data_IF_322017981920
#
_entry.id   IF_322017981920
#
_cell.length_a   1.000
_cell.length_b   1.000
_cell.length_c   1.000
_cell.angle_alpha   90.00
_cell.angle_beta   90.00
_cell.angle_gamma   90.00
#
_symmetry.space_group_name_H-M   'P 1'
#
loop_
_entity.id
_entity.type
_entity.pdbx_description
1 polymer ?
#
# COMPACT_ATOMS: atom_id res chain seq x y z
N UNK A 1 37.75 -51.58 -58.66
CA UNK A 1 37.02 -50.46 -58.57
C UNK A 1 37.23 -50.19 -56.91
N UNK A 2 38.01 -48.76 -57.16
CA UNK A 2 37.28 -47.66 -56.90
C UNK A 2 37.13 -47.25 -55.35
N UNK A 3 38.24 -46.87 -54.16
CA UNK A 3 38.00 -46.15 -53.21
C UNK A 3 36.78 -45.03 -52.88
N UNK A 4 36.04 -45.35 -51.54
CA UNK A 4 34.84 -44.27 -51.70
C UNK A 4 35.92 -43.23 -50.49
N UNK A 5 35.66 -42.12 -50.83
CA UNK A 5 36.34 -40.65 -50.16
C UNK A 5 35.29 -40.60 -49.23
N UNK A 6 36.46 -40.07 -48.08
CA UNK A 6 36.44 -39.16 -46.86
C UNK A 6 35.38 -37.85 -47.18
N UNK A 7 34.32 -37.48 -46.13
CA UNK A 7 33.73 -36.63 -46.64
C UNK A 7 33.17 -36.07 -44.84
N UNK A 8 33.26 -34.46 -44.66
CA UNK A 8 33.95 -34.08 -43.21
C UNK A 8 32.42 -34.02 -42.63
N UNK A 9 32.56 -33.83 -41.38
CA UNK A 9 31.69 -33.39 -40.23
C UNK A 9 31.24 -31.70 -40.34
N UNK A 10 29.69 -31.42 -40.23
CA UNK A 10 29.89 -30.21 -40.17
C UNK A 10 29.99 -29.93 -38.45
N UNK A 11 30.71 -28.23 -38.33
CA UNK A 11 30.56 -27.57 -36.67
C UNK A 11 29.92 -27.54 -36.34
N UNK A 12 28.99 -28.42 -35.05
CA UNK A 12 28.20 -28.24 -34.32
C UNK A 12 28.47 -26.77 -33.71
N UNK A 13 27.95 -25.67 -33.87
CA UNK A 13 28.03 -24.56 -33.07
C UNK A 13 27.16 -24.92 -31.56
N UNK A 14 28.76 -24.48 -30.75
CA UNK A 14 28.43 -24.29 -29.34
C UNK A 14 27.48 -23.27 -28.88
N UNK A 15 25.97 -23.12 -28.29
CA UNK A 15 25.83 -22.09 -28.48
C UNK A 15 25.91 -21.85 -26.68
N UNK A 16 26.57 -21.12 -25.97
CA UNK A 16 26.92 -20.21 -24.90
C UNK A 16 25.58 -20.12 -24.44
N UNK A 17 25.24 -20.21 -23.31
CA UNK A 17 23.96 -19.71 -22.71
C UNK A 17 24.18 -18.21 -22.01
N UNK A 18 23.55 -17.45 -22.57
CA UNK A 18 23.26 -15.99 -22.08
C UNK A 18 22.92 -16.36 -20.05
N UNK A 19 23.84 -15.52 -19.66
CA UNK A 19 23.43 -15.45 -18.80
C UNK A 19 22.22 -15.00 -17.56
N UNK A 20 21.74 -15.62 -17.47
CA UNK A 20 19.77 -15.00 -17.35
C UNK A 20 20.13 -13.66 -15.97
N UNK A 21 19.85 -13.02 -16.25
CA UNK A 21 19.91 -11.68 -15.03
C UNK A 21 18.55 -12.26 -14.87
N UNK A 22 18.30 -12.71 -13.60
CA UNK A 22 17.11 -12.83 -12.72
C UNK A 22 17.29 -11.29 -11.81
N UNK A 23 16.43 -10.83 -12.21
CA UNK A 23 16.31 -9.41 -10.51
C UNK A 23 16.22 -9.93 -9.38
N UNK A 24 17.18 -9.70 -8.44
CA UNK A 24 17.72 -10.09 -7.19
C UNK A 24 16.46 -10.04 -6.35
N UNK A 25 16.25 -11.04 -5.76
CA UNK A 25 15.06 -11.14 -4.87
C UNK A 25 15.58 -10.52 -3.59
N UNK A 26 14.81 -9.71 -2.72
CA UNK A 26 14.70 -9.58 -1.30
C UNK A 26 14.99 -11.04 -0.46
N UNK A 27 16.11 -11.35 -0.35
CA UNK A 27 15.97 -12.52 0.78
C UNK A 27 16.24 -13.78 -0.21
N UNK A 28 17.18 -14.35 -0.65
CA UNK A 28 17.20 -15.39 -1.64
C UNK A 28 16.60 -16.72 -0.78
N UNK A 29 15.75 -18.10 -1.88
CA UNK A 29 15.42 -18.78 -0.92
C UNK A 29 16.36 -19.46 -0.09
N UNK A 30 17.53 -19.68 -0.33
CA UNK A 30 18.79 -20.31 0.55
C UNK A 30 19.47 -19.74 1.71
N UNK A 31 19.11 -18.14 1.48
CA UNK A 31 18.82 -17.67 3.19
C UNK A 31 17.62 -17.57 3.81
N UNK A 32 16.86 -17.27 3.35
CA UNK A 32 15.99 -17.78 3.93
C UNK A 32 15.71 -19.25 5.06
N UNK A 33 15.84 -20.58 4.02
CA UNK A 33 16.45 -21.63 4.46
C UNK A 33 17.54 -21.47 5.96
N UNK A 34 18.73 -20.59 5.73
CA UNK A 34 19.73 -20.61 6.75
C UNK A 34 19.00 -20.06 7.70
N UNK A 35 18.81 -18.70 7.60
CA UNK A 35 18.03 -18.38 8.64
C UNK A 35 16.83 -18.74 9.71
N UNK A 36 16.11 -20.00 8.60
CA UNK A 36 14.90 -20.73 9.72
C UNK A 36 15.81 -21.83 10.31
N UNK A 37 16.68 -22.27 10.01
CA UNK A 37 17.63 -23.55 9.94
C UNK A 37 18.49 -22.79 11.51
N UNK A 38 18.81 -21.49 11.58
CA UNK A 38 19.89 -21.43 12.78
C UNK A 38 18.60 -20.80 13.76
N UNK A 39 17.67 -20.02 13.49
CA UNK A 39 16.28 -20.22 14.69
C UNK A 39 15.87 -21.07 15.01
N UNK A 40 15.87 -22.46 14.65
CA UNK A 40 15.57 -23.58 14.95
C UNK A 40 16.13 -23.68 15.62
N UNK A 41 17.67 -24.16 15.57
CA UNK A 41 19.10 -24.41 16.37
C UNK A 41 18.81 -23.61 17.70
N UNK A 42 18.65 -22.17 17.69
CA UNK A 42 18.42 -21.33 18.83
C UNK A 42 17.49 -21.62 19.94
N UNK A 43 16.02 -22.23 19.61
CA UNK A 43 14.85 -22.35 20.00
C UNK A 43 15.11 -23.82 20.72
N UNK A 44 15.89 -25.05 20.04
CA UNK A 44 16.24 -26.05 20.45
C UNK A 44 17.36 -26.26 21.53
N UNK A 45 18.00 -25.34 21.51
CA UNK A 45 19.29 -24.69 22.54
C UNK A 45 18.77 -24.36 23.84
N UNK A 46 17.65 -23.38 23.76
CA UNK A 46 16.75 -22.61 25.19
C UNK A 46 16.41 -24.09 25.66
N UNK A 47 16.19 -25.10 25.15
CA UNK A 47 15.25 -25.91 26.01
C UNK A 47 16.32 -26.77 26.33
N UNK A 48 17.83 -26.61 25.92
CA UNK A 48 18.60 -27.76 26.11
C UNK A 48 18.43 -28.89 25.71
N UNK A 49 18.48 -28.92 24.56
CA UNK A 49 18.59 -30.03 23.16
C UNK A 49 17.67 -31.59 24.11
N UNK A 50 16.80 -30.82 25.17
CA UNK A 50 16.07 -32.17 25.80
C UNK A 50 14.63 -32.79 24.74
N UNK A 51 14.25 -33.84 24.81
CA UNK A 51 13.25 -34.46 24.11
C UNK A 51 11.53 -33.94 23.96
N UNK A 52 11.83 -32.63 22.91
CA UNK A 52 11.27 -31.58 22.27
C UNK A 52 10.76 -31.30 21.18
N UNK A 53 10.16 -31.37 20.30
CA UNK A 53 9.17 -31.58 19.32
C UNK A 53 9.92 -30.57 18.38
N UNK A 54 11.27 -30.97 17.31
CA UNK A 54 11.48 -30.71 16.46
C UNK A 54 11.51 -29.86 15.21
N UNK A 55 10.18 -30.31 14.67
CA UNK A 55 9.27 -30.18 13.67
C UNK A 55 8.68 -28.86 14.28
N UNK A 56 8.42 -29.01 15.94
CA UNK A 56 7.31 -27.89 16.27
C UNK A 56 8.30 -26.55 16.62
N UNK A 57 9.83 -26.43 16.36
CA UNK A 57 10.69 -25.73 16.70
C UNK A 57 10.89 -25.56 15.33
N UNK A 58 11.02 -26.06 14.09
CA UNK A 58 11.01 -25.25 12.89
C UNK A 58 10.01 -25.24 12.36
N UNK A 59 8.72 -25.27 12.46
CA UNK A 59 7.42 -24.88 12.23
C UNK A 59 7.22 -22.80 12.77
N UNK A 60 7.76 -23.03 13.98
CA UNK A 60 7.63 -22.16 14.54
C UNK A 60 9.03 -20.76 14.18
N UNK A 61 10.22 -21.34 13.95
CA UNK A 61 11.33 -20.74 13.30
C UNK A 61 10.77 -20.28 11.82
N UNK A 62 10.56 -20.80 11.02
CA UNK A 62 9.37 -21.10 9.95
C UNK A 62 8.49 -19.82 9.37
N UNK A 63 7.12 -19.85 10.93
CA UNK A 63 6.53 -18.39 10.78
C UNK A 63 7.40 -16.94 11.38
N UNK A 64 8.56 -17.34 11.91
CA UNK A 64 9.02 -15.76 12.82
C UNK A 64 9.98 -15.63 11.79
N UNK A 65 10.31 -16.31 10.88
CA UNK A 65 11.58 -15.45 10.25
C UNK A 65 10.86 -15.10 8.52
N UNK A 66 9.72 -15.74 8.10
CA UNK A 66 8.45 -15.62 7.73
C UNK A 66 8.12 -13.92 7.49
N UNK A 67 7.80 -14.03 8.68
CA UNK A 67 7.27 -12.79 9.66
C UNK A 67 8.19 -11.50 9.57
N UNK A 68 9.34 -11.92 10.08
CA UNK A 68 10.82 -10.73 9.90
C UNK A 68 10.95 -10.22 8.66
N UNK A 69 10.71 -11.32 7.21
CA UNK A 69 11.44 -10.78 6.04
C UNK A 69 9.62 -10.06 5.53
N UNK A 70 8.90 -10.41 5.95
CA UNK A 70 7.65 -9.58 5.69
C UNK A 70 7.75 -8.36 5.96
N UNK A 71 7.54 -8.07 7.38
CA UNK A 71 8.01 -7.14 8.29
C UNK A 71 9.23 -5.58 7.25
N UNK A 72 10.52 -6.82 7.39
CA UNK A 72 11.60 -5.77 6.53
C UNK A 72 11.04 -5.73 5.17
N UNK A 73 10.74 -6.25 4.27
CA UNK A 73 9.67 -5.96 2.81
C UNK A 73 9.21 -4.39 3.08
N UNK A 74 8.15 -4.57 3.63
CA UNK A 74 6.86 -3.57 4.30
C UNK A 74 7.69 -2.41 4.29
N UNK A 75 8.82 -2.33 5.52
CA UNK A 75 9.43 -1.45 6.17
C UNK A 75 10.54 -0.70 5.16
N UNK A 76 10.78 -1.39 4.01
CA UNK A 76 11.52 -1.33 2.77
C UNK A 76 10.58 -0.16 1.83
N UNK A 77 9.50 -0.72 1.66
CA UNK A 77 8.44 0.03 0.65
C UNK A 77 8.05 1.01 1.20
N UNK A 78 7.30 1.20 2.58
CA UNK A 78 7.52 2.52 3.36
C UNK A 78 8.41 3.44 3.55
N UNK A 79 9.45 3.11 3.41
CA UNK A 79 10.99 3.86 3.52
C UNK A 79 11.03 4.37 2.25
N UNK A 80 10.26 3.65 1.06
CA UNK A 80 10.74 4.25 -0.48
C UNK A 80 9.69 4.72 -0.71
N UNK A 81 8.24 5.16 -0.12
CA UNK A 81 7.67 6.08 -0.28
C UNK A 81 8.00 7.16 0.12
N UNK A 82 8.37 7.25 1.49
CA UNK A 82 9.49 8.57 2.38
C UNK A 82 9.94 9.71 1.10
N UNK A 83 10.71 8.89 0.28
CA UNK A 83 11.42 9.50 -0.16
C UNK A 83 11.05 10.06 -2.08
N UNK A 84 10.07 9.39 -2.08
CA UNK A 84 9.41 9.35 -3.23
C UNK A 84 8.43 10.75 -3.05
N UNK A 85 8.44 10.75 -2.15
CA UNK A 85 6.92 12.30 -1.86
C UNK A 85 8.24 13.45 -1.47
N UNK A 86 9.41 13.21 -0.73
CA UNK A 86 10.42 14.35 -0.23
C UNK A 86 10.91 14.38 -2.15
N UNK A 87 11.58 13.63 -2.67
CA UNK A 87 12.13 13.67 -4.24
C UNK A 87 11.15 14.97 -5.25
N UNK A 88 9.39 14.24 -4.71
CA UNK A 88 8.58 14.95 -5.50
C UNK A 88 8.30 16.54 -5.43
N UNK A 89 8.31 16.51 -3.87
CA UNK A 89 8.33 17.87 -3.21
C UNK A 89 9.43 18.85 -3.18
N UNK A 90 10.91 18.41 -3.83
CA UNK A 90 12.12 18.50 -4.16
C UNK A 90 11.89 18.99 -5.25
N UNK A 91 11.11 18.36 -6.37
CA UNK A 91 11.87 18.33 -7.72
C UNK A 91 10.34 19.32 -8.06
N UNK A 92 9.54 19.77 -7.60
CA UNK A 92 8.24 20.91 -8.11
C UNK A 92 9.05 22.34 -8.08
N UNK A 93 9.00 23.06 -9.27
CA UNK A 93 9.64 23.89 -10.25
C UNK A 93 8.22 24.73 -9.91
N UNK A 94 8.66 26.17 -8.96
CA UNK A 94 7.38 27.49 -8.53
C UNK A 94 6.28 27.75 -9.66
N UNK A 95 6.20 27.05 -10.77
CA UNK A 95 5.20 26.69 -11.81
C UNK A 95 4.59 25.62 -12.69
N UNK A 96 5.14 24.35 -11.91
CA UNK A 96 4.73 22.84 -11.92
C UNK A 96 3.41 23.29 -11.17
N UNK A 97 2.72 22.82 -12.12
CA UNK A 97 0.93 23.39 -11.87
C UNK A 97 0.06 21.97 -12.24
N UNK A 98 0.60 20.45 -11.83
CA UNK A 98 0.17 19.13 -11.45
C UNK A 98 0.48 19.02 -10.38
N UNK A 99 -0.80 19.53 -9.24
CA UNK A 99 -1.28 19.49 -8.04
C UNK A 99 -0.41 18.14 -7.32
N UNK A 100 0.70 19.09 -6.06
CA UNK A 100 1.44 18.60 -5.43
C UNK A 100 0.34 17.34 -4.78
N UNK A 101 -0.79 17.91 -4.25
CA UNK A 101 -1.99 16.82 -3.24
C UNK A 101 -2.30 16.01 -4.62
N UNK A 102 -2.65 16.24 -6.16
CA UNK A 102 -2.68 14.52 -6.94
C UNK A 102 -1.91 13.74 -6.87
N UNK A 103 -0.33 14.57 -7.01
CA UNK A 103 1.20 13.12 -6.87
C UNK A 103 0.83 12.46 -5.60
N UNK A 104 0.82 13.85 -4.36
CA UNK A 104 1.06 12.89 -2.64
C UNK A 104 -0.27 11.82 -3.31
N UNK A 105 -1.16 12.22 -3.26
CA UNK A 105 -2.41 11.04 -3.14
C UNK A 105 -1.92 10.05 -4.08
N UNK A 106 -1.21 10.27 -5.27
CA UNK A 106 -1.25 8.64 -5.99
C UNK A 106 -0.54 7.82 -5.55
N UNK A 107 1.06 8.50 -5.07
CA UNK A 107 1.69 7.93 -4.12
C UNK A 107 1.38 7.03 -2.79
N UNK A 108 0.98 7.91 -2.09
CA UNK A 108 -0.26 7.18 -0.71
C UNK A 108 -0.87 5.75 -1.14
N UNK A 109 -1.97 6.25 -2.37
CA UNK A 109 -2.77 5.02 -2.71
C UNK A 109 -1.97 3.69 -3.64
N UNK A 110 -0.31 3.96 -3.76
CA UNK A 110 0.27 2.79 -4.34
C UNK A 110 0.74 2.37 -3.50
N UNK A 111 1.17 3.08 -2.11
CA UNK A 111 1.69 2.66 -0.63
C UNK A 111 0.71 1.83 0.17
N UNK A 112 -0.29 2.27 -0.39
CA UNK A 112 -1.84 1.08 0.51
C UNK A 112 -2.02 0.20 -0.17
N UNK A 113 -1.71 0.02 -1.65
CA UNK A 113 -2.23 -0.97 -2.17
C UNK A 113 -1.06 -2.59 -2.08
N UNK A 114 0.34 -1.60 -1.57
CA UNK A 114 1.10 -2.35 -1.37
C UNK A 114 0.63 -3.14 0.23
N UNK A 115 0.14 -2.41 1.18
CA UNK A 115 -0.01 -2.87 2.68
C UNK A 115 -1.29 -3.24 3.22
N UNK A 116 -1.55 -4.41 3.59
CA UNK A 116 -2.11 -4.93 4.78
C UNK A 116 -3.15 -3.27 5.10
N UNK A 117 -4.29 -3.37 5.06
CA UNK A 117 -4.86 -1.75 5.42
C UNK A 117 -5.44 -2.29 7.44
N UNK A 118 -4.09 -2.22 7.77
CA UNK A 118 -4.13 -2.07 9.17
C UNK A 118 -4.06 -0.84 9.64
N UNK A 119 -4.57 -0.81 11.10
CA UNK A 119 -4.04 0.89 11.61
C UNK A 119 -2.74 0.76 11.80
N UNK A 120 -1.64 0.16 12.11
CA UNK A 120 -0.43 0.15 12.46
C UNK A 120 0.16 0.42 11.06
N UNK A 121 -0.29 -0.34 9.94
CA UNK A 121 0.74 -0.39 8.65
C UNK A 121 0.24 1.36 7.95
N UNK A 122 -1.25 1.63 8.57
CA UNK A 122 -1.77 3.41 7.88
C UNK A 122 -1.11 4.52 8.50
N UNK A 123 -0.89 3.78 9.99
CA UNK A 123 -0.40 4.77 10.88
C UNK A 123 1.37 5.34 10.47
N UNK A 124 2.11 3.92 10.02
CA UNK A 124 2.88 4.51 9.17
C UNK A 124 3.15 4.92 8.07
N UNK A 125 2.53 4.61 7.25
CA UNK A 125 2.43 5.24 6.05
C UNK A 125 2.13 6.77 6.18
N UNK A 126 1.09 7.08 7.30
CA UNK A 126 0.88 8.52 7.06
C UNK A 126 1.83 9.39 7.79
N UNK A 127 2.56 8.75 8.63
CA UNK A 127 3.62 9.34 9.35
C UNK A 127 4.96 9.73 8.62
N UNK A 128 4.50 8.69 7.39
CA UNK A 128 6.23 8.96 6.58
C UNK A 128 5.72 9.47 5.24
N UNK A 129 3.96 9.71 4.85
CA UNK A 129 4.44 10.91 3.90
C UNK A 129 3.99 11.76 4.37
N UNK A 130 3.93 12.38 5.86
CA UNK A 130 4.02 13.86 6.50
C UNK A 130 5.83 13.95 6.43
N UNK A 131 6.56 13.21 7.00
CA UNK A 131 8.06 13.22 7.19
C UNK A 131 8.57 14.03 5.69
N UNK A 132 8.31 12.80 4.81
CA UNK A 132 8.72 13.41 3.00
C UNK A 132 8.09 14.67 2.94
N UNK A 133 6.84 15.63 2.85
CA UNK A 133 6.70 16.20 2.86
C UNK A 133 7.71 17.69 3.68
N UNK A 134 7.28 17.29 4.79
CA UNK A 134 8.04 18.72 5.46
C UNK A 134 9.74 18.50 5.51
N UNK A 135 10.59 17.40 4.76
CA UNK A 135 11.66 17.33 4.55
C UNK A 135 11.60 18.21 2.98
N UNK A 136 10.97 17.55 2.20
CA UNK A 136 10.81 18.04 0.41
C UNK A 136 10.29 19.73 0.69
N UNK A 137 9.62 20.13 1.58
CA UNK A 137 9.61 21.83 1.98
C UNK A 137 10.14 22.90 2.75
N UNK A 138 11.25 22.00 3.03
CA UNK A 138 12.22 22.24 3.99
C UNK A 138 12.86 23.37 3.78
N UNK A 139 12.91 24.25 4.10
CA UNK A 139 13.86 25.75 3.79
C UNK A 139 13.64 26.23 2.20
N UNK A 140 12.65 25.82 2.05
CA UNK A 140 11.68 26.88 0.56
C UNK A 140 11.02 28.38 1.10
N UNK A 141 11.30 28.80 2.02
CA UNK A 141 10.83 30.38 2.46
C UNK A 141 9.27 30.17 2.38
N UNK A 142 8.54 31.65 1.91
CA UNK A 142 7.39 31.50 1.88
C UNK A 142 6.30 30.67 1.48
N UNK A 143 6.82 29.43 0.23
CA UNK A 143 6.26 28.30 -0.09
C UNK A 143 6.24 27.44 0.95
N UNK A 144 6.87 27.16 1.71
CA UNK A 144 7.20 26.25 2.63
C UNK A 144 5.84 25.82 3.01
N UNK A 145 4.76 26.80 3.49
CA UNK A 145 3.48 26.50 4.36
C UNK A 145 2.48 25.87 3.26
N UNK A 146 2.20 26.33 2.05
CA UNK A 146 1.94 26.33 0.54
C UNK A 146 1.87 24.62 0.40
N UNK A 147 3.48 24.12 0.03
CA UNK A 147 3.49 22.96 0.00
C UNK A 147 3.44 21.53 0.88
N UNK A 148 3.79 22.05 1.82
CA UNK A 148 3.03 21.35 2.76
C UNK A 148 1.38 20.95 2.88
N UNK A 149 0.45 22.34 3.05
CA UNK A 149 -0.56 22.04 2.53
C UNK A 149 -1.36 21.19 1.44
N UNK A 150 -0.97 21.10 0.10
CA UNK A 150 -1.25 20.63 -1.17
C UNK A 150 -0.97 19.18 -0.57
N UNK A 151 0.72 18.47 0.21
CA UNK A 151 0.70 17.44 0.69
C UNK A 151 -0.13 16.91 1.47
N UNK A 152 -0.55 17.27 2.38
CA UNK A 152 -1.60 17.16 3.28
C UNK A 152 -3.05 16.68 2.72
N UNK A 153 -3.29 17.78 1.81
CA UNK A 153 -4.36 17.71 1.17
C UNK A 153 -4.52 15.92 0.03
N UNK A 154 -3.02 15.89 -0.62
CA UNK A 154 -3.30 14.79 -1.44
C UNK A 154 -3.09 13.64 -0.23
N UNK A 155 -2.84 13.33 0.71
CA UNK A 155 -3.05 12.20 1.50
C UNK A 155 -4.01 12.14 2.51
N UNK A 156 -5.04 13.33 3.13
CA UNK A 156 -6.73 13.28 3.18
C UNK A 156 -7.36 12.75 1.91
N UNK A 157 -7.14 13.29 0.76
CA UNK A 157 -8.14 12.41 -0.06
C UNK A 157 -7.75 11.08 -0.49
N UNK A 158 -6.22 10.84 -0.74
CA UNK A 158 -5.86 9.18 -0.56
C UNK A 158 -6.55 8.44 0.05
N UNK A 159 -6.69 8.83 1.85
CA UNK A 159 -7.24 7.81 2.53
C UNK A 159 -9.03 8.05 2.41
N UNK A 160 -9.52 9.12 1.97
CA UNK A 160 -10.59 9.02 1.59
C UNK A 160 -11.06 8.17 0.39
N UNK A 161 -9.91 8.26 -0.95
CA UNK A 161 -10.26 7.35 -1.95
C UNK A 161 -10.32 6.01 -1.31
N UNK A 162 -9.38 5.58 0.18
CA UNK A 162 -9.20 4.17 0.03
C UNK A 162 -10.14 3.68 0.68
N UNK A 163 -11.05 4.87 1.78
CA UNK A 163 -12.39 4.16 2.49
C UNK A 163 -13.37 3.87 1.37
N UNK A 164 -13.30 4.75 0.45
CA UNK A 164 -14.72 4.50 -0.49
C UNK A 164 -14.54 3.04 -1.20
N UNK A 165 -12.97 3.04 -1.64
CA UNK A 165 -12.47 1.97 -2.69
C UNK A 165 -13.11 0.52 -1.44
N UNK A 166 -12.73 0.42 -0.11
CA UNK A 166 -12.72 -0.47 0.72
C UNK A 166 -14.64 -0.48 1.25
N UNK A 167 -15.54 0.35 1.37
CA UNK A 167 -16.92 0.20 1.10
C UNK A 167 -17.48 -0.17 -0.54
N UNK A 168 -16.57 -0.08 -1.24
CA UNK A 168 -17.20 -0.50 -2.68
C UNK A 168 -17.32 -1.90 -3.09
N UNK A 169 -15.72 -2.69 -2.09
CA UNK A 169 -15.64 -3.69 -2.22
C UNK A 169 -16.13 -4.61 -1.73
N UNK A 170 -16.59 -3.81 -0.10
CA UNK A 170 -17.27 -4.87 0.82
C UNK A 170 -18.77 -4.73 0.67
N UNK A 171 -19.37 -3.73 -0.39
CA UNK A 171 -20.58 -3.86 -0.84
C UNK A 171 -21.06 -4.98 -2.04
N UNK A 172 -20.09 -4.76 -3.11
CA UNK A 172 -19.95 -5.93 -4.39
C UNK A 172 -19.78 -7.28 -3.57
N UNK A 173 -19.00 -7.13 -2.64
CA UNK A 173 -18.59 -9.03 -1.59
C UNK A 173 -20.06 -9.26 -1.27
N UNK A 174 -20.85 -8.80 -0.47
CA UNK A 174 -22.19 -8.94 0.27
C UNK A 174 -23.03 -8.98 -1.06
N UNK A 175 -23.29 -8.52 -2.25
CA UNK A 175 -23.83 -8.31 -2.80
C UNK A 175 -24.11 -9.94 -3.85
N UNK A 176 -22.54 -10.27 -3.80
CA UNK A 176 -22.62 -11.53 -4.64
C UNK A 176 -22.49 -12.74 -3.86
N UNK A 177 -22.03 -12.89 -2.66
CA UNK A 177 -21.72 -14.57 -1.73
C UNK A 177 -21.93 -13.94 -0.86
N UNK A 178 -22.78 -14.84 0.05
CA UNK A 178 -22.66 -14.94 1.84
C UNK A 178 -21.51 -14.78 2.73
N UNK A 179 -20.26 -14.94 2.01
CA UNK A 179 -19.11 -15.51 2.57
C UNK A 179 -18.61 -14.73 3.20
N UNK A 180 -18.67 -13.48 3.98
CA UNK A 180 -18.32 -12.65 5.22
C UNK A 180 -18.86 -13.20 6.24
N UNK A 181 -17.87 -13.53 7.17
CA UNK A 181 -18.40 -13.68 9.04
C UNK A 181 -18.91 -12.24 9.30
N UNK A 182 -20.50 -11.83 9.74
CA UNK A 182 -20.41 -11.00 10.53
C UNK A 182 -19.73 -9.54 11.31
N UNK A 183 -18.58 -10.92 12.05
CA UNK A 183 -17.78 -10.04 12.92
C UNK A 183 -16.55 -9.72 12.07
N UNK A 184 -16.25 -10.05 10.73
CA UNK A 184 -15.53 -9.69 10.15
C UNK A 184 -15.73 -8.14 9.29
N UNK A 185 -17.03 -8.06 9.13
CA UNK A 185 -17.32 -6.85 8.33
C UNK A 185 -17.72 -5.87 9.59
N UNK A 186 -18.34 -5.80 11.21
CA UNK A 186 -17.92 -5.34 12.20
C UNK A 186 -16.74 -4.75 12.34
N UNK A 187 -15.84 -5.86 12.51
CA UNK A 187 -14.66 -5.01 12.22
C UNK A 187 -13.81 -4.18 11.53
N UNK A 188 -14.31 -4.49 10.01
CA UNK A 188 -13.89 -3.21 9.38
C UNK A 188 -14.40 -1.92 9.25
N UNK A 189 -16.05 -1.91 9.95
CA UNK A 189 -17.12 -1.06 10.01
C UNK A 189 -16.12 -0.30 11.30
N UNK A 190 -15.07 -0.55 12.59
CA UNK A 190 -15.05 -0.17 13.52
C UNK A 190 -13.46 0.20 13.32
N UNK A 191 -12.46 0.19 12.30
CA UNK A 191 -11.74 0.14 11.79
C UNK A 191 -11.79 1.68 10.85
N UNK A 192 -12.52 1.75 9.92
CA UNK A 192 -13.14 2.23 9.32
C UNK A 192 -13.24 3.47 10.11
N UNK A 193 -14.36 3.62 11.11
CA UNK A 193 -14.47 4.50 11.86
C UNK A 193 -13.48 5.64 12.39
N UNK A 194 -11.79 4.45 12.82
CA UNK A 194 -10.87 5.43 13.53
C UNK A 194 -10.16 5.89 12.86
N UNK A 195 -9.83 5.87 11.12
CA UNK A 195 -9.54 6.30 10.25
C UNK A 195 -9.39 8.14 10.82
N UNK A 196 -10.06 8.53 10.34
CA UNK A 196 -9.88 10.33 10.88
C UNK A 196 -9.51 10.52 11.66
N UNK A 197 -9.59 9.96 12.86
CA UNK A 197 -8.77 10.03 14.38
C UNK A 197 -7.87 9.73 14.26
N UNK A 198 -7.01 8.48 13.88
CA UNK A 198 -6.09 8.46 13.23
C UNK A 198 -5.07 9.13 12.44
N UNK A 199 -5.56 9.81 11.35
CA UNK A 199 -5.19 11.05 10.34
C UNK A 199 -4.69 12.54 11.37
N UNK A 200 -6.07 12.63 12.40
CA UNK A 200 -5.75 13.92 13.14
C UNK A 200 -4.57 14.10 13.87
N UNK A 201 -4.72 12.45 14.23
CA UNK A 201 -3.86 12.17 15.79
C UNK A 201 -2.40 12.15 15.40
N UNK A 202 -1.98 11.88 14.42
CA UNK A 202 -0.95 11.64 13.43
C UNK A 202 -0.06 12.67 12.69
N UNK A 203 -1.41 13.81 12.51
CA UNK A 203 -1.17 15.18 12.17
C UNK A 203 -0.37 16.22 13.11
N UNK A 204 -1.26 15.90 14.27
CA UNK A 204 -1.00 17.02 15.50
C UNK A 204 0.56 16.24 16.34
N UNK A 205 0.64 14.88 16.40
CA UNK A 205 2.00 14.39 16.62
C UNK A 205 3.09 15.14 15.57
N UNK A 206 2.82 15.05 14.14
CA UNK A 206 3.96 15.92 13.61
C UNK A 206 3.91 17.45 13.65
N UNK A 207 3.16 18.05 14.01
CA UNK A 207 3.00 19.61 14.67
C UNK A 207 4.18 19.62 15.93
N UNK A 208 4.12 18.83 16.74
CA UNK A 208 4.63 18.99 17.92
C UNK A 208 6.10 18.76 17.79
N UNK A 209 6.28 17.88 16.95
CA UNK A 209 7.56 17.13 16.63
C UNK A 209 7.98 18.59 15.49
N UNK A 210 7.32 19.32 15.01
CA UNK A 210 7.66 20.42 14.03
C UNK A 210 8.70 21.77 14.88
N UNK A 211 9.25 22.41 14.17
CA UNK A 211 9.62 23.66 14.43
C UNK A 211 9.36 24.88 12.85
N UNK A 212 9.09 26.33 13.50
CA UNK A 212 8.79 27.08 12.38
C UNK A 212 7.70 26.90 11.63
N UNK A 213 8.04 27.49 10.51
CA UNK A 213 6.82 27.10 9.47
C UNK A 213 6.28 25.71 9.42
N UNK A 214 6.78 24.95 8.88
CA UNK A 214 6.27 23.61 9.27
C UNK A 214 5.29 23.00 10.64
N UNK A 215 5.77 23.90 11.92
CA UNK A 215 4.90 23.26 12.71
C UNK A 215 3.67 24.62 12.81
N UNK A 216 3.70 25.94 12.42
CA UNK A 216 2.67 26.54 12.50
C UNK A 216 1.67 26.06 11.32
N UNK A 217 2.32 25.50 10.17
CA UNK A 217 1.45 24.99 8.98
C UNK A 217 0.50 23.36 9.84
N UNK A 218 0.98 22.52 10.46
CA UNK A 218 0.38 21.44 10.73
C UNK A 218 -0.67 21.92 11.72
N UNK A 219 -0.10 22.19 12.59
CA UNK A 219 -0.98 22.87 13.51
C UNK A 219 -2.58 23.89 13.30
N UNK A 220 -2.31 24.41 12.59
CA UNK A 220 -3.49 25.18 11.25
C UNK A 220 -4.09 24.38 11.02
N UNK A 221 -3.56 23.02 10.54
CA UNK A 221 -4.34 22.09 9.21
C UNK A 221 -5.32 20.40 10.42
N UNK A 222 -4.64 20.54 11.40
CA UNK A 222 -5.12 20.00 12.91
C UNK A 222 -6.36 20.80 13.08
N UNK A 223 -6.32 21.88 13.44
CA UNK A 223 -7.60 23.31 13.78
C UNK A 223 -8.35 23.23 13.04
N UNK A 224 -8.39 23.13 11.37
CA UNK A 224 -8.75 23.24 10.25
C UNK A 224 -9.68 21.33 10.50
N UNK A 225 -9.14 20.46 10.32
CA UNK A 225 -9.70 19.83 10.48
C UNK A 225 -10.66 18.65 11.31
N UNK A 226 -10.84 19.81 12.78
CA UNK A 226 -11.46 19.77 14.15
C UNK A 226 -12.50 20.24 13.74
N UNK A 227 -12.01 21.58 13.18
CA UNK A 227 -13.19 22.85 12.75
C UNK A 227 -14.41 22.63 11.64
N UNK A 228 -13.75 22.05 10.60
CA UNK A 228 -14.38 21.59 9.20
C UNK A 228 -14.81 20.60 8.97
N UNK A 229 -13.68 19.30 9.37
CA UNK A 229 -14.01 18.18 9.34
C UNK A 229 -12.77 18.08 8.07
N UNK A 230 -12.59 16.34 7.37
CA UNK A 230 -11.69 16.03 6.61
C UNK A 230 -12.43 15.80 5.18
N UNK A 231 -12.01 15.60 4.10
CA UNK A 231 -12.15 14.66 2.79
C UNK A 231 -12.04 13.05 3.56
N UNK A 232 -11.81 12.84 4.24
CA UNK A 232 -11.18 10.97 4.96
C UNK A 232 -12.23 10.92 5.92
N UNK A 233 -12.91 11.78 6.82
CA UNK A 233 -14.14 12.03 7.76
C UNK A 233 -15.43 11.52 7.03
N UNK A 234 -15.86 12.77 5.71
CA UNK A 234 -16.60 12.47 4.92
C UNK A 234 -17.32 11.34 4.11
N UNK A 235 -16.15 10.33 3.89
CA UNK A 235 -16.11 9.43 3.34
C UNK A 235 -16.15 8.31 3.56
N UNK A 236 -15.32 8.42 5.38
CA UNK A 236 -15.68 7.15 6.54
C UNK A 236 -17.10 7.21 7.25
N UNK A 237 -17.72 8.50 7.02
CA UNK A 237 -19.37 8.80 7.12
C UNK A 237 -20.14 7.99 6.72
N UNK A 238 -19.92 7.87 5.22
CA UNK A 238 -20.62 7.65 4.21
C UNK A 238 -20.43 6.09 4.25
N UNK A 239 -19.15 5.83 4.34
CA UNK A 239 -18.76 4.59 4.06
C UNK A 239 -19.41 3.34 5.42
N UNK A 240 -18.98 3.96 7.02
CA UNK A 240 -19.58 2.94 7.91
C UNK A 240 -21.18 3.44 7.79
N UNK A 241 -22.01 4.01 7.44
CA UNK A 241 -23.55 4.09 7.31
C UNK A 241 -24.23 2.97 6.14
N UNK A 242 -23.32 3.03 4.85
CA UNK A 242 -23.68 2.38 4.06
C UNK A 242 -23.05 0.27 4.57
N UNK A 243 -22.33 0.22 5.17
CA UNK A 243 -22.02 -1.34 5.60
C UNK A 243 -22.62 -1.44 6.88
N UNK A 244 -22.84 -0.50 7.74
CA UNK A 244 -23.94 -0.61 8.93
C UNK A 244 -25.14 -1.55 8.23
N UNK A 245 -25.96 -0.77 7.05
CA UNK A 245 -27.04 -1.34 6.58
C UNK A 245 -26.80 -2.72 6.18
N UNK A 246 -25.71 -2.86 4.99
CA UNK A 246 -24.97 -4.01 4.81
C UNK A 246 -25.30 -5.48 5.82
N UNK A 247 -25.01 -4.85 6.97
CA UNK A 247 -24.68 -5.96 8.48
C UNK A 247 -26.24 -6.10 9.10
N UNK A 248 -27.12 -5.42 8.92
CA UNK A 248 -28.29 -5.32 9.50
C UNK A 248 -28.70 -6.34 8.36
N UNK A 249 -28.83 -6.41 7.52
CA UNK A 249 -29.28 -6.58 5.73
C UNK A 249 -28.93 -8.31 5.96
N UNK A 250 -27.89 -8.29 6.53
CA UNK A 250 -27.47 -9.83 6.25
C UNK A 250 -27.45 -10.87 7.71
N UNK A 251 -28.10 -10.07 8.68
CA UNK A 251 -28.59 -10.73 10.20
C UNK A 251 -29.97 -11.23 10.39
N UNK A 252 -30.86 -10.35 8.86
CA UNK A 252 -32.32 -11.18 8.83
C UNK A 252 -32.00 -12.38 7.89
N UNK A 253 -31.02 -12.63 7.21
CA UNK A 253 -30.68 -13.70 6.18
C UNK A 253 -29.94 -15.19 6.95
N UNK A 254 -29.65 -14.66 7.71
CA UNK A 254 -28.35 -15.59 8.71
C UNK A 254 -29.62 -16.34 9.77
N UNK A 255 -30.87 -16.00 9.77
CA UNK A 255 -32.03 -16.89 11.13
C UNK A 255 -32.83 -17.57 10.08
N UNK A 256 -32.72 -17.05 8.65
CA UNK A 256 -33.13 -18.24 7.63
C UNK A 256 -32.55 -19.34 7.29
N UNK A 257 -31.02 -19.60 6.89
CA UNK A 257 -30.67 -20.40 6.89
C UNK A 257 -29.61 -21.04 8.09
N UNK A 258 -29.75 -22.25 8.81
CA UNK A 258 -29.34 -22.88 9.42
C UNK A 258 -27.56 -22.93 9.79
N UNK A 259 -27.23 -23.12 11.40
CA UNK A 259 -26.11 -22.67 11.74
C UNK A 259 -25.22 -23.91 11.47
N UNK A 260 -24.27 -23.60 10.06
CA UNK A 260 -23.05 -23.82 9.92
C UNK A 260 -22.47 -23.32 8.83
N UNK A 261 -21.82 -21.84 8.53
CA UNK A 261 -20.95 -21.47 7.38
C UNK A 261 -19.57 -20.86 7.90
N UNK A 262 -18.66 -22.05 8.44
CA UNK A 262 -17.23 -21.03 8.31
C UNK A 262 -16.95 -20.08 6.94
N UNK A 263 -16.74 -18.94 7.24
CA UNK A 263 -16.31 -18.22 6.29
C UNK A 263 -14.97 -17.78 6.17
N UNK A 264 -14.08 -18.09 4.81
CA UNK A 264 -13.05 -17.55 4.46
C UNK A 264 -12.50 -16.24 4.90
N UNK A 265 -11.82 -15.75 5.78
CA UNK A 265 -11.37 -14.61 6.72
C UNK A 265 -10.28 -13.53 5.82
N UNK A 266 -10.65 -12.59 5.17
CA UNK A 266 -9.61 -11.62 5.09
C UNK A 266 -8.64 -11.37 3.94
N UNK A 267 -8.29 -12.74 3.08
CA UNK A 267 -6.81 -12.82 1.97
C UNK A 267 -7.52 -12.67 0.46
N UNK A 268 -9.31 -12.65 -0.02
CA UNK A 268 -9.65 -12.05 -1.27
C UNK A 268 -9.48 -10.49 -0.90
N UNK A 269 -10.09 -10.52 0.12
CA UNK A 269 -10.38 -8.89 0.33
C UNK A 269 -9.44 -7.76 -0.02
N UNK A 270 -8.60 -7.91 0.59
CA UNK A 270 -7.23 -7.68 0.75
C UNK A 270 -6.48 -7.52 -0.47
N UNK A 271 -7.07 -8.62 -1.54
CA UNK A 271 -6.53 -8.36 -2.82
C UNK A 271 -7.29 -8.05 -3.62
N UNK A 272 -8.45 -7.53 -3.78
CA UNK A 272 -9.40 -6.62 -4.35
C UNK A 272 -9.07 -5.34 -4.46
N UNK A 273 -9.22 -4.85 -3.09
CA UNK A 273 -8.75 -3.39 -2.39
C UNK A 273 -7.96 -2.94 -2.90
N UNK A 274 -6.14 -3.50 -2.92
CA UNK A 274 -5.17 -3.56 -3.19
C UNK A 274 -5.37 -3.16 -4.81
N UNK A 275 -5.80 -4.11 -5.47
CA UNK A 275 -6.20 -3.90 -6.75
C UNK A 275 -7.12 -2.38 -7.57
N UNK A 276 -7.82 -2.20 -6.79
CA UNK A 276 -8.67 -1.26 -7.07
C UNK A 276 -7.79 0.52 -6.63
N UNK A 277 -7.35 0.47 -5.26
CA UNK A 277 -6.42 1.15 -5.24
C UNK A 277 -5.01 1.47 -5.93
N UNK A 278 -4.58 0.56 -6.50
CA UNK A 278 -3.52 0.14 -7.69
C UNK A 278 -3.78 0.84 -8.81
N UNK A 279 -5.14 0.58 -9.52
CA UNK A 279 -5.78 1.61 -10.02
C UNK A 279 -5.85 2.72 -10.61
N UNK A 280 -6.63 3.19 -8.82
CA UNK A 280 -6.66 4.69 -8.63
C UNK A 280 -5.60 5.50 -8.97
N UNK A 281 -4.97 4.75 -8.39
CA UNK A 281 -3.02 5.49 -8.31
C UNK A 281 -2.36 5.80 -10.12
N UNK A 282 -2.88 4.56 -10.55
CA UNK A 282 -2.19 4.51 -11.97
C UNK A 282 -2.99 5.66 -12.82
N UNK A 283 -4.45 5.85 -12.81
CA UNK A 283 -5.12 6.93 -13.26
C UNK A 283 -4.86 7.66 -13.02
N UNK A 284 -4.41 8.43 -11.27
CA UNK A 284 -3.86 9.66 -11.70
C UNK A 284 -2.43 9.92 -11.96
N UNK A 285 -1.68 8.97 -12.46
CA UNK A 285 -0.04 9.33 -12.95
C UNK A 285 -0.52 9.65 -13.81
N UNK A 286 -1.52 9.06 -14.57
CA UNK A 286 -1.40 8.97 -16.28
C UNK A 286 -1.83 10.25 -16.93
N UNK A 287 -1.69 11.67 -16.27
CA UNK A 287 -1.98 12.40 -17.06
C UNK A 287 -0.82 13.85 -16.39
N UNK A 288 -0.20 14.08 -17.14
CA UNK A 288 -0.95 15.14 -18.61
C UNK A 288 -0.84 14.69 -19.73
N UNK A 289 -1.76 14.96 -21.47
CA UNK A 289 -1.57 15.86 -22.45
C UNK A 289 -1.78 14.80 -23.23
N UNK A 290 -3.37 15.10 -24.21
CA UNK A 290 -3.36 15.65 -25.09
C UNK A 290 -4.58 16.02 -25.87
N UNK A 291 -5.33 17.38 -25.87
CA UNK A 291 -5.87 17.70 -26.79
C UNK A 291 -5.56 17.40 -28.14
N UNK A 292 -6.55 16.85 -28.40
CA UNK A 292 -6.36 16.29 -30.20
C UNK A 292 -6.16 17.83 -31.24
N UNK A 293 -5.21 18.00 -32.04
CA UNK A 293 -4.79 19.50 -32.82
C UNK A 293 -5.93 19.50 -33.76
N UNK A 294 -6.34 20.56 -33.85
CA UNK A 294 -6.93 20.58 -35.27
C UNK A 294 -6.32 20.19 -36.71
N UNK A 295 -6.90 19.19 -37.59
CA UNK A 295 -6.77 18.89 -38.69
C UNK A 295 -6.40 20.19 -39.43
N UNK A 296 -5.35 20.68 -40.25
CA UNK A 296 -4.77 21.67 -41.07
C UNK A 296 -5.21 21.01 -42.41
N UNK A 297 -6.51 21.06 -42.87
CA UNK A 297 -6.87 20.90 -43.91
C UNK A 297 -6.01 21.76 -44.87
N UNK A 298 -4.66 21.26 -45.37
CA UNK A 298 -4.23 21.80 -46.38
C UNK A 298 -4.26 21.60 -47.87
N UNK A 299 -4.87 22.51 -48.64
CA UNK A 299 -5.26 22.61 -49.81
C UNK A 299 -4.38 21.56 -50.62
N UNK A 300 -4.87 20.88 -51.73
CA UNK A 300 -4.57 19.96 -52.43
C UNK A 300 -4.84 21.07 -53.87
N UNK A 301 -4.10 21.41 -54.88
CA UNK A 301 -4.13 21.68 -56.57
C UNK A 301 -5.22 21.54 -57.45
#
# INVERSE_FOLDING_TARGET
>A
MRKPKSSPAKPVKRSIPEPIVEPAPSVTEEERCRMIAEAAYFRAEKRGFTDGNTEEDWLEAEAEVDQALQQQETAQKIAATAKEVEHLIQSVLENDTASISDRVRAITLNAFAGAKLEPEALKQIINTVIKGAQQGASGRGEHEAKLLKDAMQGLDDALAAAAEATQLALQEAANRSSEFSRQGLKKTIDDLATLESLFIETISTAARNATGTAQATLHDLVQHAQNSGTAVGQKVESAVSRLAHVLVDTSREQMSAGAQTLRKEGALFAGIVSGVLKGVAAQLQAKPDKKPAPRSSGRGK
#
